data_IF_236344309268
#
_entry.id   IF_236344309268
#
_cell.length_a   1.000
_cell.length_b   1.000
_cell.length_c   1.000
_cell.angle_alpha   90.00
_cell.angle_beta   90.00
_cell.angle_gamma   90.00
#
_symmetry.space_group_name_H-M   'P 1'
#
loop_
_entity.id
_entity.type
_entity.pdbx_description
1 polymer ?
#
# COMPACT_ATOMS: atom_id res chain seq x y z
N UNK A 1 -9.23 -7.45 20.90
CA UNK A 1 -8.47 -5.96 20.88
C UNK A 1 -8.68 -5.39 21.68
N UNK A 2 -7.43 -4.31 21.53
CA UNK A 2 -6.75 -4.04 22.95
C UNK A 2 -8.06 -2.63 23.16
N UNK A 3 -8.41 -1.88 22.12
CA UNK A 3 -9.20 -0.27 22.21
C UNK A 3 -10.14 -0.78 21.39
N UNK A 4 -11.62 -0.10 21.66
CA UNK A 4 -12.55 0.72 21.00
C UNK A 4 -12.16 0.94 19.98
N UNK A 5 -13.28 1.01 18.90
CA UNK A 5 -12.57 1.93 17.58
C UNK A 5 -13.02 3.20 17.65
N UNK A 6 -13.85 4.07 18.59
CA UNK A 6 -13.69 5.54 19.26
C UNK A 6 -12.13 5.98 20.14
N UNK A 7 -11.86 4.94 20.69
CA UNK A 7 -10.32 4.78 21.28
C UNK A 7 -9.25 4.92 20.16
N UNK A 8 -9.12 4.32 19.43
CA UNK A 8 -7.95 4.33 18.32
C UNK A 8 -8.63 5.19 17.34
N UNK A 9 -9.40 5.81 17.28
CA UNK A 9 -9.88 6.93 16.31
C UNK A 9 -9.22 8.06 17.20
N UNK A 10 -9.80 8.05 18.42
CA UNK A 10 -9.10 9.53 19.34
C UNK A 10 -7.89 9.19 19.33
N UNK A 11 -6.96 8.69 19.23
CA UNK A 11 -5.23 8.48 19.55
C UNK A 11 -4.70 8.80 18.08
N UNK A 12 -5.26 8.23 16.96
CA UNK A 12 -4.77 8.25 16.07
C UNK A 12 -5.06 9.68 15.35
N UNK A 13 -5.76 9.76 15.43
CA UNK A 13 -6.73 11.54 15.13
C UNK A 13 -5.65 12.59 15.50
N UNK A 14 -5.12 12.53 16.75
CA UNK A 14 -3.84 13.08 17.60
C UNK A 14 -2.99 12.91 16.78
N UNK A 15 -1.91 11.81 16.25
CA UNK A 15 -0.73 11.55 15.78
C UNK A 15 -0.97 12.08 14.82
N UNK A 16 -1.65 11.71 13.74
CA UNK A 16 -1.79 12.51 12.10
C UNK A 16 -1.39 13.92 12.26
N UNK A 17 -1.61 14.74 13.12
CA UNK A 17 -1.21 16.08 13.29
C UNK A 17 0.39 15.94 13.04
N UNK A 18 1.38 14.95 13.56
CA UNK A 18 2.71 14.66 13.02
C UNK A 18 3.29 13.69 11.89
N UNK A 19 2.01 13.17 11.42
CA UNK A 19 2.64 12.44 10.29
C UNK A 19 2.85 13.04 9.01
N UNK A 20 4.04 13.09 8.23
CA UNK A 20 4.32 13.29 6.76
C UNK A 20 3.67 12.34 5.64
N UNK A 21 3.71 11.15 5.95
CA UNK A 21 3.29 9.60 4.90
C UNK A 21 2.52 9.02 5.78
N UNK A 22 0.85 9.01 5.36
CA UNK A 22 0.29 7.96 6.00
C UNK A 22 0.17 6.92 4.82
N UNK A 23 0.65 5.64 5.70
CA UNK A 23 0.30 4.34 4.99
C UNK A 23 -0.90 3.62 5.61
N UNK A 24 -2.06 3.51 4.83
CA UNK A 24 -3.15 3.23 5.75
C UNK A 24 -3.71 1.64 4.63
N UNK A 25 -4.25 1.51 4.62
CA UNK A 25 -5.22 0.09 4.41
C UNK A 25 -6.74 0.32 4.26
N UNK A 26 -7.78 -0.47 3.54
CA UNK A 26 -9.06 0.12 4.00
C UNK A 26 -10.03 0.04 5.17
N UNK A 27 -9.49 -1.06 5.97
CA UNK A 27 -9.64 -1.24 7.31
C UNK A 27 -9.04 0.52 8.19
N UNK A 28 -7.83 0.66 7.85
CA UNK A 28 -7.18 1.57 8.75
C UNK A 28 -7.95 2.53 8.48
N UNK A 29 -8.47 3.19 7.29
CA UNK A 29 -9.25 4.53 6.93
C UNK A 29 -10.28 4.52 8.18
N UNK A 30 -10.98 3.27 8.24
CA UNK A 30 -12.61 3.72 8.99
C UNK A 30 -12.01 3.38 10.10
N UNK A 31 -11.22 2.28 10.48
CA UNK A 31 -10.77 1.46 12.13
C UNK A 31 -10.47 3.02 12.51
N UNK A 32 -9.61 3.12 12.48
CA UNK A 32 -8.48 4.31 12.86
C UNK A 32 -9.02 5.94 12.50
N UNK A 33 -8.63 6.12 11.66
CA UNK A 33 -9.55 7.55 11.06
C UNK A 33 -10.58 7.98 11.25
N UNK A 34 -11.57 6.71 10.81
CA UNK A 34 -13.19 7.30 11.31
C UNK A 34 -13.56 8.05 9.54
N UNK A 35 -12.75 7.47 8.38
CA UNK A 35 -12.97 8.21 7.12
C UNK A 35 -13.23 6.70 6.05
N UNK A 36 -14.10 7.11 5.54
CA UNK A 36 -14.83 5.68 4.49
C UNK A 36 -13.90 5.69 3.41
N UNK A 37 -13.59 5.08 2.94
CA UNK A 37 -12.65 4.72 1.74
C UNK A 37 -12.85 3.99 0.91
N UNK A 38 -14.58 2.96 1.04
CA UNK A 38 -14.96 1.96 0.22
C UNK A 38 -16.24 1.67 0.60
N UNK A 39 -16.60 1.36 -0.54
CA UNK A 39 -18.39 0.85 -0.75
C UNK A 39 -18.65 -0.34 -0.68
N UNK A 40 -18.05 -1.19 -0.26
CA UNK A 40 -18.41 -2.63 -0.66
C UNK A 40 -17.51 -4.00 0.04
N UNK A 41 -17.22 -4.45 -0.77
CA UNK A 41 -16.50 -5.67 0.00
C UNK A 41 -14.90 -5.13 -0.34
N UNK A 42 -14.51 -5.60 0.93
CA UNK A 42 -12.54 -5.35 1.12
C UNK A 42 -11.77 -6.24 0.31
N UNK A 43 -12.40 -7.30 -0.07
CA UNK A 43 -12.13 -8.27 -1.07
C UNK A 43 -11.64 -8.27 -2.85
N UNK A 44 -12.17 -6.25 -2.84
CA UNK A 44 -12.45 -5.77 -4.29
C UNK A 44 -12.03 -4.75 -3.93
N UNK A 45 -10.73 -4.30 -3.49
CA UNK A 45 -10.65 -3.08 -3.03
C UNK A 45 -9.71 -2.60 -5.14
N UNK A 46 -9.54 -2.93 -5.80
CA UNK A 46 -8.84 -2.54 -7.26
C UNK A 46 -9.95 -1.65 -7.74
N UNK A 47 -11.59 -3.00 -7.63
CA UNK A 47 -12.91 -2.17 -8.06
C UNK A 47 -13.17 -0.98 -7.89
N UNK A 48 -12.82 -0.39 -6.80
CA UNK A 48 -13.04 0.39 -5.62
C UNK A 48 -12.06 1.63 -5.47
N UNK A 49 -11.37 1.48 -6.61
CA UNK A 49 -9.92 2.49 -6.49
C UNK A 49 -10.60 3.91 -6.44
N UNK A 50 -11.74 4.52 -6.92
CA UNK A 50 -12.16 5.86 -7.01
C UNK A 50 -12.75 6.41 -5.50
N UNK A 51 -13.48 5.13 -4.34
CA UNK A 51 -13.52 5.67 -3.38
C UNK A 51 -12.37 5.49 -2.37
N UNK A 52 -11.14 5.01 -2.82
CA UNK A 52 -10.42 5.04 -1.53
C UNK A 52 -9.09 6.15 -2.29
N UNK A 53 -9.08 6.58 -3.54
CA UNK A 53 -9.18 8.30 -3.89
C UNK A 53 -9.68 9.11 -3.09
N UNK A 54 -10.88 8.83 -3.01
CA UNK A 54 -11.73 9.88 -2.11
C UNK A 54 -11.32 9.91 -0.82
N UNK A 55 -10.94 8.48 0.05
CA UNK A 55 -10.71 8.90 1.45
C UNK A 55 -9.22 9.33 1.45
N UNK A 56 -8.09 9.08 0.22
CA UNK A 56 -6.95 9.24 0.64
C UNK A 56 -6.92 11.11 0.71
N UNK A 57 -7.76 11.91 -0.43
CA UNK A 57 -7.82 13.36 -0.61
C UNK A 57 -8.35 13.76 0.58
N UNK A 58 -9.64 12.99 1.38
CA UNK A 58 -9.87 13.36 2.95
C UNK A 58 -8.71 13.13 4.06
N UNK A 59 -8.00 12.48 4.05
CA UNK A 59 -6.79 12.53 4.95
C UNK A 59 -6.19 13.99 4.76
N UNK A 60 -5.62 14.19 3.61
CA UNK A 60 -5.03 14.72 2.99
C UNK A 60 -5.64 16.41 3.48
N UNK A 61 -7.39 16.58 3.38
CA UNK A 61 -8.01 17.63 3.89
C UNK A 61 -8.12 17.95 5.47
N UNK A 62 -8.14 16.68 6.47
CA UNK A 62 -8.47 17.13 7.58
C UNK A 62 -6.85 17.23 7.95
N UNK A 63 -5.90 16.55 7.53
CA UNK A 63 -4.72 16.81 8.14
C UNK A 63 -3.51 17.20 6.89
N UNK A 64 -3.51 18.24 6.54
CA UNK A 64 -2.55 19.49 6.22
C UNK A 64 -1.54 19.16 5.85
N UNK A 65 -0.41 18.65 7.34
CA UNK A 65 0.43 18.31 7.36
C UNK A 65 0.83 17.07 6.90
N UNK A 66 -0.44 16.28 6.24
CA UNK A 66 0.15 15.15 5.44
C UNK A 66 0.39 14.89 4.30
N UNK A 67 1.73 14.91 4.22
CA UNK A 67 2.32 15.44 2.71
C UNK A 67 2.35 14.43 1.15
N UNK A 68 1.70 12.95 1.62
CA UNK A 68 1.29 11.97 1.01
C UNK A 68 0.84 11.14 1.60
N UNK A 69 0.09 10.42 0.70
CA UNK A 69 -0.85 9.43 1.56
C UNK A 69 -0.84 7.89 0.48
N UNK A 70 -0.08 6.86 1.05
CA UNK A 70 -0.04 5.61 -0.04
C UNK A 70 -0.70 4.16 0.52
N UNK A 71 -1.93 3.32 -0.19
CA UNK A 71 -2.17 2.30 0.19
C UNK A 71 -1.98 1.00 -1.03
N UNK A 72 -1.86 0.33 -0.38
CA UNK A 72 -2.48 -1.06 -0.92
C UNK A 72 -3.28 -1.90 -1.43
N UNK A 73 -3.96 -1.78 -2.86
CA UNK A 73 -5.49 -2.57 -3.33
C UNK A 73 -5.28 -3.78 -3.63
N UNK A 74 -6.39 -4.39 -3.31
CA UNK A 74 -6.27 -5.67 -3.68
C UNK A 74 -7.64 -6.55 -4.26
N UNK A 75 -7.67 -7.22 -5.63
CA UNK A 75 -9.00 -8.04 -5.57
C UNK A 75 -8.50 -9.63 -4.85
N UNK A 76 -9.20 -9.98 -3.97
CA UNK A 76 -9.27 -11.33 -3.52
C UNK A 76 -9.74 -12.47 -4.35
N UNK A 77 -9.39 -13.29 -5.28
CA UNK A 77 -10.39 -14.26 -5.82
C UNK A 77 -9.94 -15.65 -4.59
N UNK A 78 -9.14 -16.16 -4.86
CA UNK A 78 -8.78 -17.31 -3.65
C UNK A 78 -8.36 -16.79 -2.52
N UNK A 79 -7.69 -17.62 -1.36
CA UNK A 79 -7.15 -17.66 -0.80
C UNK A 79 -5.65 -17.30 -0.71
N UNK A 80 -5.13 -17.67 -2.09
CA UNK A 80 -3.46 -17.85 -2.73
C UNK A 80 -3.97 -16.84 -3.56
N UNK A 81 -4.97 -16.27 -4.55
CA UNK A 81 -4.97 -16.16 -5.84
C UNK A 81 -5.66 -14.45 -5.87
N UNK A 82 -5.33 -13.69 -6.46
CA UNK A 82 -5.91 -12.70 -6.13
C UNK A 82 -4.91 -11.38 -7.23
N UNK A 83 -5.10 -10.00 -7.25
CA UNK A 83 -4.45 -8.74 -7.74
C UNK A 83 -4.03 -7.77 -6.75
N UNK A 84 -2.94 -6.95 -6.96
CA UNK A 84 -2.23 -6.35 -6.06
C UNK A 84 -1.92 -5.18 -7.08
N UNK A 85 -2.23 -3.79 -6.33
CA UNK A 85 -1.85 -2.72 -6.89
C UNK A 85 -1.43 -1.70 -5.73
N UNK A 86 -0.33 -0.77 -5.87
CA UNK A 86 -0.33 0.55 -5.15
C UNK A 86 -0.94 1.85 -5.63
N UNK A 87 -1.35 2.66 -4.65
CA UNK A 87 -1.77 4.15 -5.08
C UNK A 87 -1.19 4.76 -4.34
N UNK A 88 -0.70 5.92 -4.86
CA UNK A 88 0.14 7.06 -4.19
C UNK A 88 -0.41 8.21 -4.30
N UNK A 89 -0.96 9.17 -3.27
CA UNK A 89 -1.08 10.28 -3.46
C UNK A 89 -0.40 11.04 -3.02
N UNK A 90 0.04 12.43 -3.72
CA UNK A 90 1.27 13.35 -3.38
C UNK A 90 1.22 14.27 -4.48
N UNK A 91 1.24 15.99 -3.44
CA UNK A 91 0.90 16.94 -4.15
C UNK A 91 -0.13 16.76 -5.31
N UNK A 92 -1.60 16.36 -4.71
CA UNK A 92 -2.86 16.83 -5.10
C UNK A 92 -2.73 15.34 -6.29
N UNK A 93 -1.38 14.78 -6.76
CA UNK A 93 -1.40 13.69 -7.69
C UNK A 93 -1.84 12.43 -7.42
N UNK A 94 -2.59 11.65 -8.06
CA UNK A 94 -2.34 10.43 -8.35
C UNK A 94 -1.35 9.59 -9.16
N UNK A 95 -0.53 9.05 -8.11
CA UNK A 95 0.00 7.63 -9.18
C UNK A 95 -0.23 6.18 -8.64
N UNK A 96 -0.47 5.22 -9.48
CA UNK A 96 -1.32 4.61 -9.86
C UNK A 96 0.06 3.14 -10.24
N UNK A 97 0.62 1.95 -9.64
CA UNK A 97 1.04 1.07 -10.34
C UNK A 97 0.23 0.42 -11.23
N UNK A 98 1.18 -0.25 -11.86
CA UNK A 98 0.23 -1.71 -12.51
C UNK A 98 -0.24 -2.61 -11.72
N UNK A 99 -1.48 -3.54 -12.75
CA UNK A 99 -1.71 -4.09 -11.68
C UNK A 99 -1.03 -5.50 -11.60
N UNK A 100 -0.88 -5.98 -10.73
CA UNK A 100 0.13 -7.48 -10.51
C UNK A 100 -0.78 -8.99 -10.20
N UNK A 101 -0.92 -9.87 -10.91
CA UNK A 101 -1.63 -10.94 -10.85
C UNK A 101 -0.98 -12.23 -10.22
N UNK A 102 -0.91 -12.55 -8.94
CA UNK A 102 -0.10 -13.13 -7.36
C UNK A 102 -0.94 -14.32 -7.21
N UNK A 103 0.03 -15.08 -7.46
CA UNK A 103 -0.11 -16.78 -6.62
C UNK A 103 0.49 -16.54 -5.50
N UNK A 104 -0.17 -16.59 -4.31
CA UNK A 104 0.69 -16.02 -2.96
C UNK A 104 0.80 -17.36 -1.87
N UNK A 105 2.13 -17.44 -1.91
CA UNK A 105 2.97 -18.72 -1.04
C UNK A 105 2.37 -17.96 0.61
N UNK A 106 2.70 -16.86 0.84
CA UNK A 106 2.39 -16.24 2.15
C UNK A 106 2.60 -14.34 1.95
N UNK A 107 1.46 -14.51 2.90
CA UNK A 107 0.85 -12.85 3.12
C UNK A 107 1.25 -12.10 3.63
N UNK A 108 1.92 -12.79 4.98
CA UNK A 108 2.76 -12.32 6.24
C UNK A 108 3.78 -11.05 5.54
N UNK A 109 3.76 -10.24 6.03
CA UNK A 109 4.55 -9.20 5.61
C UNK A 109 4.99 -8.58 4.41
N UNK A 110 3.98 -8.80 3.44
CA UNK A 110 3.95 -7.80 1.98
C UNK A 110 3.54 -6.62 2.76
N UNK A 111 2.94 -6.41 3.76
CA UNK A 111 2.53 -4.90 4.18
C UNK A 111 3.70 -4.13 4.34
N UNK A 112 4.80 -4.93 5.14
CA UNK A 112 5.98 -3.95 5.74
C UNK A 112 6.82 -3.82 4.72
N UNK A 113 6.86 -4.81 3.63
CA UNK A 113 7.75 -4.88 2.33
C UNK A 113 7.60 -3.68 1.36
N UNK A 114 5.73 -3.24 1.46
CA UNK A 114 5.39 -2.19 0.36
C UNK A 114 6.02 -1.13 1.20
N UNK A 115 6.11 -0.81 2.56
CA UNK A 115 6.22 0.52 3.42
C UNK A 115 7.65 0.50 3.34
N UNK A 116 8.59 -0.49 3.51
CA UNK A 116 9.62 -0.74 3.43
C UNK A 116 10.45 -0.19 1.94
N UNK A 117 10.03 -1.12 1.02
CA UNK A 117 10.25 -0.23 -0.52
C UNK A 117 9.58 1.09 -0.90
N UNK A 118 9.15 1.90 -0.35
CA UNK A 118 8.21 3.31 0.30
C UNK A 118 9.49 4.02 0.77
N UNK A 119 9.77 3.60 1.58
CA UNK A 119 10.94 4.39 2.69
C UNK A 119 11.77 4.34 2.03
N UNK A 120 12.42 2.95 0.85
CA UNK A 120 13.62 3.12 0.51
C UNK A 120 13.53 3.89 -0.57
N UNK A 121 12.27 4.05 -1.61
CA UNK A 121 12.28 5.02 -2.72
C UNK A 121 12.63 6.32 -2.55
N UNK A 122 12.01 6.56 -1.16
CA UNK A 122 12.03 8.11 -0.39
C UNK A 122 13.31 8.56 -0.42
N UNK A 123 13.93 7.61 0.38
CA UNK A 123 15.29 7.90 0.79
C UNK A 123 16.62 8.20 -0.40
N UNK A 124 16.00 7.09 -1.60
CA UNK A 124 17.02 7.40 -2.41
C UNK A 124 16.53 8.35 -3.98
N UNK A 125 15.34 9.18 -3.24
CA UNK A 125 14.97 10.20 -4.49
C UNK A 125 14.09 9.76 -5.89
N UNK A 126 13.55 8.72 -5.70
CA UNK A 126 13.09 7.74 -6.83
C UNK A 126 11.73 9.25 -7.08
N UNK A 127 11.56 9.58 -8.26
CA UNK A 127 10.00 10.10 -8.46
C UNK A 127 9.03 9.19 -7.84
N UNK A 128 7.43 9.92 -8.10
CA UNK A 128 6.86 8.93 -7.80
C UNK A 128 6.07 8.29 -8.12
N UNK A 129 6.25 8.19 -9.72
CA UNK A 129 5.86 6.87 -10.22
C UNK A 129 6.78 5.40 -10.07
N UNK A 130 7.91 5.80 -9.85
CA UNK A 130 9.09 5.16 -9.52
C UNK A 130 8.99 4.05 -8.27
N UNK A 131 8.48 5.13 -7.60
CA UNK A 131 8.39 4.80 -6.13
C UNK A 131 6.89 3.71 -5.76
N UNK A 132 6.30 4.05 -6.34
CA UNK A 132 5.27 3.71 -6.29
C UNK A 132 5.29 1.78 -7.24
N UNK A 133 6.11 1.76 -7.91
CA UNK A 133 5.93 0.20 -8.76
C UNK A 133 6.66 0.11 -8.25
N UNK A 134 8.09 0.53 -7.24
CA UNK A 134 8.78 0.15 -6.68
C UNK A 134 8.32 -0.61 -5.49
N UNK A 135 7.50 0.23 -4.48
CA UNK A 135 6.81 -0.36 -3.33
C UNK A 135 5.99 -1.46 -3.45
N UNK A 136 4.89 -1.46 -4.77
CA UNK A 136 3.96 -2.72 -5.01
C UNK A 136 5.06 -4.10 -5.12
N UNK A 137 6.00 -3.37 -6.10
CA UNK A 137 7.06 -4.78 -6.38
C UNK A 137 7.43 -5.41 -5.42
N UNK A 138 8.12 -4.80 -4.57
CA UNK A 138 8.34 -5.50 -3.59
C UNK A 138 7.26 -6.31 -2.55
N UNK A 139 6.62 -5.74 -1.84
CA UNK A 139 5.24 -6.24 -1.85
C UNK A 139 4.88 -7.48 -2.34
N UNK A 140 4.50 -7.28 -3.69
CA UNK A 140 4.57 -8.87 -4.48
C UNK A 140 5.46 -9.63 -4.76
N UNK A 141 6.67 -9.40 -4.84
CA UNK A 141 7.91 -10.45 -4.25
C UNK A 141 7.59 -11.27 -2.80
N UNK A 142 7.44 -10.28 -2.21
CA UNK A 142 7.41 -10.83 -0.68
C UNK A 142 6.10 -11.69 -0.61
N UNK A 143 5.24 -11.75 -1.27
CA UNK A 143 3.88 -12.66 -1.09
C UNK A 143 4.22 -14.29 -1.76
N UNK A 144 5.20 -14.41 -2.37
CA UNK A 144 5.90 -15.69 -2.85
C UNK A 144 7.50 -16.07 -1.91
N UNK A 145 7.59 -15.71 -0.94
CA UNK A 145 8.54 -15.89 0.22
C UNK A 145 7.87 -16.55 1.13
N UNK A 146 8.21 -17.41 1.61
CA UNK A 146 8.02 -17.96 2.99
C UNK A 146 8.20 -17.10 4.38
N UNK A 147 7.82 -17.35 5.29
CA UNK A 147 7.79 -16.34 6.38
C UNK A 147 7.70 -14.38 6.03
N UNK A 148 8.31 -14.21 7.11
CA UNK A 148 7.70 -12.14 7.51
C UNK A 148 8.87 -11.58 6.48
N UNK A 149 10.20 -12.16 6.89
CA UNK A 149 11.23 -10.96 5.87
C UNK A 149 11.29 -11.53 4.40
N UNK A 150 11.13 -9.70 3.49
CA UNK A 150 11.73 -10.02 2.51
C UNK A 150 12.78 -10.12 1.91
N UNK A 151 13.15 -10.93 1.45
CA UNK A 151 14.60 -11.26 0.51
C UNK A 151 15.15 -10.70 -0.48
N UNK A 152 14.27 -9.84 -0.77
CA UNK A 152 14.86 -9.32 -2.18
C UNK A 152 15.57 -8.33 -2.26
N UNK A 153 16.10 -8.25 -3.21
CA UNK A 153 17.32 -7.27 -3.43
C UNK A 153 16.81 -6.11 -4.06
N UNK A 154 17.32 -4.55 -4.00
CA UNK A 154 16.85 -3.67 -4.83
C UNK A 154 17.28 -4.42 -6.34
N UNK A 155 18.25 -4.81 -6.45
CA UNK A 155 18.69 -5.24 -8.07
C UNK A 155 17.54 -5.98 -9.20
N UNK A 156 16.67 -6.91 -7.96
CA UNK A 156 15.68 -7.81 -8.28
C UNK A 156 14.33 -6.90 -8.63
N UNK A 157 14.22 -6.27 -7.76
CA UNK A 157 12.94 -5.43 -8.14
C UNK A 157 12.75 -4.67 -9.12
N UNK A 158 14.06 -3.90 -9.22
CA UNK A 158 14.79 -3.16 -10.19
C UNK A 158 14.48 -4.13 -11.52
N UNK A 159 14.86 -5.39 -12.29
CA UNK A 159 14.59 -5.99 -12.92
C UNK A 159 13.20 -6.50 -13.45
N UNK A 160 12.79 -6.54 -12.48
CA UNK A 160 11.19 -7.19 -12.34
C UNK A 160 10.55 -6.41 -12.68
N UNK A 161 10.47 -4.73 -12.20
CA UNK A 161 9.78 -3.67 -13.04
C UNK A 161 10.39 -3.49 -14.43
N UNK A 162 10.88 -3.84 -15.14
CA UNK A 162 11.53 -3.52 -16.26
C UNK A 162 11.11 -4.78 -17.23
N UNK A 163 10.89 -5.62 -16.51
CA UNK A 163 10.66 -6.95 -17.33
C UNK A 163 9.04 -7.37 -17.37
N UNK A 164 8.54 -7.41 -16.62
CA UNK A 164 7.19 -7.72 -16.41
C UNK A 164 7.39 -9.11 -15.62
N UNK A 165 8.75 -9.87 -15.58
CA UNK A 165 8.92 -11.20 -15.82
C UNK A 165 9.57 -11.33 -14.24
N UNK A 166 8.60 -12.35 -13.15
CA UNK A 166 9.11 -13.16 -11.98
C UNK A 166 10.05 -14.54 -12.08
N UNK A 167 10.41 -14.49 -13.72
CA UNK A 167 11.39 -15.59 -13.77
C UNK A 167 12.78 -15.10 -12.55
N UNK A 168 13.11 -15.70 -11.65
CA UNK A 168 14.29 -15.85 -10.96
C UNK A 168 14.95 -16.64 -11.95
N UNK A 169 16.22 -15.62 -12.47
CA UNK A 169 17.55 -16.21 -12.83
C UNK A 169 18.51 -17.05 -11.87
N UNK A 170 17.76 -18.30 -11.75
CA UNK A 170 19.39 -18.94 -10.70
C UNK A 170 20.60 -18.81 -11.79
#
# INVERSE_FOLDING_TARGET
>A
KMWSCEKAQSVMKKLMHYVDLCIANDEDFESTLGIHAYDGDVAHGIDQIDSYRRGMQEIQRQYPGCKAVASVLRNVTTAEDGEWMGIYLKDSKFYDSPIHTVHSLEAVGAGDAFAGGLLHSLIHGFDPQKLIDFSITASVMKLMIQHDFNLVSEDEILRIMKTGETNVIR
#
